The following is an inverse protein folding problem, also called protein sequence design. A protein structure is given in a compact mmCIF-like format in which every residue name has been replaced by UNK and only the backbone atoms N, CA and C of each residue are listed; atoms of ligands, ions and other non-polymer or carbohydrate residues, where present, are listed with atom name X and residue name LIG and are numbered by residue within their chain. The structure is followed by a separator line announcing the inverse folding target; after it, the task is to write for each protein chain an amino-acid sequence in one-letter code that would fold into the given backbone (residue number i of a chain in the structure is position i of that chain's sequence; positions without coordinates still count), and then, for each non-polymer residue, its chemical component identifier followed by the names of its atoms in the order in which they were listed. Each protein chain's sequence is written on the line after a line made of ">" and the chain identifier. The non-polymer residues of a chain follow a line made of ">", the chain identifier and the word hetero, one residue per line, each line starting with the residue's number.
data_IF_148116563075
#
_entry.id   IF_148116563075
#
_cell.length_a   1.000
_cell.length_b   1.000
_cell.length_c   1.000
_cell.angle_alpha   90.00
_cell.angle_beta   90.00
_cell.angle_gamma   90.00
#
_symmetry.space_group_name_H-M   'P 1'
#
loop_
_entity.id
_entity.type
_entity.pdbx_description
1 polymer ?
#
# COMPACT_ATOMS: atom_id res chain seq x y z
N UNK A 1 -1.14 11.40 -8.38
CA UNK A 1 -0.36 9.67 -8.11
C UNK A 1 -1.68 9.37 -9.20
N UNK A 2 -1.21 7.96 -9.95
CA UNK A 2 -2.26 7.21 -10.84
C UNK A 2 -1.88 5.64 -10.21
N UNK A 3 -3.11 5.06 -10.23
CA UNK A 3 -3.33 4.06 -10.07
C UNK A 3 -2.15 3.03 -9.82
N UNK A 4 -1.48 3.12 -11.15
CA UNK A 4 -0.14 1.96 -11.09
C UNK A 4 0.75 2.64 -10.12
N UNK A 5 1.28 3.72 -9.65
CA UNK A 5 2.20 4.23 -8.68
C UNK A 5 1.31 3.85 -7.08
N UNK A 6 0.30 3.63 -7.16
CA UNK A 6 0.11 3.22 -5.87
C UNK A 6 0.04 1.69 -5.51
N UNK A 7 -0.62 0.64 -7.37
CA UNK A 7 -0.17 -0.17 -7.23
C UNK A 7 1.81 -1.21 -7.17
N UNK A 8 2.30 -0.15 -7.75
CA UNK A 8 3.89 -0.72 -7.59
C UNK A 8 4.54 -0.10 -6.21
N UNK A 9 4.07 0.86 -5.22
CA UNK A 9 4.32 1.11 -3.49
C UNK A 9 3.44 -0.19 -3.03
N UNK A 10 2.46 -0.92 -3.15
CA UNK A 10 2.12 -1.97 -2.33
C UNK A 10 2.96 -2.85 -2.78
N UNK A 11 3.27 -3.51 -3.72
CA UNK A 11 4.30 -4.49 -4.56
C UNK A 11 5.64 -3.73 -3.65
N UNK A 12 6.30 -2.72 -3.57
CA UNK A 12 7.32 -2.85 -2.98
C UNK A 12 7.21 -2.94 -1.43
N UNK A 13 6.50 -2.60 -0.95
CA UNK A 13 6.49 -3.02 0.66
C UNK A 13 5.84 -3.94 0.69
N UNK A 14 5.25 -5.34 0.00
CA UNK A 14 5.17 -6.88 0.18
C UNK A 14 6.43 -7.02 0.00
N UNK A 15 7.41 -6.65 -0.63
CA UNK A 15 8.80 -7.20 -1.43
C UNK A 15 9.65 -7.19 -0.40
N UNK A 16 9.42 -5.81 0.32
CA UNK A 16 9.75 -5.53 2.14
C UNK A 16 9.65 -6.38 3.26
N UNK A 17 8.40 -6.36 3.03
CA UNK A 17 8.14 -7.60 4.02
C UNK A 17 8.56 -9.04 4.41
N UNK A 18 8.72 -9.76 2.89
CA UNK A 18 9.38 -10.45 2.71
C UNK A 18 11.29 -10.69 3.07
N UNK A 19 11.86 -9.48 2.37
CA UNK A 19 12.98 -9.55 2.83
C UNK A 19 13.33 -9.38 4.75
N UNK A 20 12.47 -8.54 4.95
CA UNK A 20 12.60 -8.18 6.57
C UNK A 20 12.61 -9.50 7.11
N UNK A 21 10.91 -10.59 6.96
CA UNK A 21 11.38 -11.90 7.52
C UNK A 21 11.81 -13.00 7.06
N UNK A 22 12.62 -12.54 5.78
CA UNK A 22 14.31 -13.53 6.22
C UNK A 22 15.27 -12.86 6.86
N UNK A 23 14.79 -12.09 7.60
CA UNK A 23 15.85 -11.60 8.32
C UNK A 23 16.98 -10.46 7.49
N UNK A 24 16.61 -9.55 6.55
CA UNK A 24 17.22 -8.65 5.72
C UNK A 24 16.72 -7.60 6.66
N UNK A 25 17.49 -6.18 6.14
CA UNK A 25 16.77 -5.08 6.63
C UNK A 25 16.74 -3.96 5.29
N UNK A 26 15.64 -3.47 5.06
CA UNK A 26 14.97 -2.89 4.05
C UNK A 26 15.18 -1.75 3.99
N UNK A 27 15.67 -0.56 2.82
CA UNK A 27 15.88 1.00 2.86
C UNK A 27 14.65 1.37 2.50
N UNK A 28 13.31 1.74 3.05
CA UNK A 28 11.82 2.25 2.47
C UNK A 28 11.78 3.78 2.37
N UNK A 29 12.41 4.71 1.63
CA UNK A 29 12.02 6.06 1.91
C UNK A 29 13.50 6.83 2.34
N UNK A 30 14.74 5.92 2.26
CA UNK A 30 15.39 6.62 2.83
C UNK A 30 15.73 6.18 5.00
N UNK A 31 14.47 5.68 5.24
CA UNK A 31 14.83 5.21 6.74
C UNK A 31 14.98 2.98 6.44
N UNK A 32 16.07 3.02 7.27
CA UNK A 32 15.97 1.39 7.35
C UNK A 32 14.97 1.01 7.85
N UNK A 33 14.66 -0.18 7.80
CA UNK A 33 13.52 -0.99 8.81
C UNK A 33 14.00 -2.38 8.45
N UNK A 34 13.94 -2.66 9.65
CA UNK A 34 13.84 -4.49 10.22
C UNK A 34 12.50 -4.81 10.64
N UNK A 35 13.07 -5.87 11.17
CA UNK A 35 12.25 -6.88 11.68
C UNK A 35 11.15 -5.97 12.90
N UNK A 36 12.04 -5.17 13.88
CA UNK A 36 11.40 -4.68 14.56
C UNK A 36 10.45 -2.83 14.16
N UNK A 37 10.27 -3.00 12.59
CA UNK A 37 10.01 -2.62 11.85
C UNK A 37 8.40 -2.91 11.15
N UNK A 38 8.56 -4.09 10.88
CA UNK A 38 7.94 -5.02 10.49
C UNK A 38 5.87 -4.42 10.57
N UNK A 39 5.77 -4.07 11.98
CA UNK A 39 4.20 -2.95 11.74
C UNK A 39 4.50 -1.75 11.23
N UNK A 40 5.52 -1.39 10.98
CA UNK A 40 5.59 0.33 10.20
C UNK A 40 5.53 -0.30 8.62
N UNK A 41 6.15 -1.09 8.05
CA UNK A 41 5.98 -1.63 6.58
C UNK A 41 4.28 -2.28 6.34
N UNK A 42 4.24 -3.12 7.48
CA UNK A 42 2.70 -3.10 7.43
C UNK A 42 1.36 -2.07 7.33
N UNK A 43 1.92 -0.88 7.79
CA UNK A 43 1.09 0.16 8.13
C UNK A 43 1.01 0.86 7.07
N UNK A 44 2.32 0.91 6.21
CA UNK A 44 2.43 1.63 5.18
C UNK A 44 1.95 1.05 3.72
N UNK A 45 2.45 -0.19 4.02
CA UNK A 45 1.51 -1.59 2.97
C UNK A 45 -0.24 -1.18 3.10
N UNK A 46 -0.81 -0.57 4.20
CA UNK A 46 -2.59 -0.51 4.21
C UNK A 46 -2.26 0.61 3.79
N UNK A 47 -1.90 2.25 4.09
CA UNK A 47 -2.13 3.30 3.60
C UNK A 47 -1.72 3.11 2.26
N UNK A 48 -1.09 2.31 1.51
CA UNK A 48 -1.29 2.58 -0.08
C UNK A 48 -1.63 1.66 -1.02
N UNK A 49 -2.72 0.38 -0.29
CA UNK A 49 -3.83 -0.67 -0.43
C UNK A 49 -5.19 0.44 -0.30
N UNK A 50 -5.33 0.96 0.97
CA UNK A 50 -6.51 2.52 1.22
C UNK A 50 -6.50 2.97 -0.12
N UNK A 51 -5.00 4.04 -1.06
CA UNK A 51 -5.28 4.20 -1.92
C UNK A 51 -5.53 3.73 -2.99
N UNK A 52 -5.23 2.78 -3.20
CA UNK A 52 -5.24 1.80 -4.54
C UNK A 52 -6.66 1.86 -4.21
N UNK A 53 -7.69 1.24 -3.28
CA UNK A 53 -8.99 0.88 -2.59
C UNK A 53 -9.45 2.64 -3.57
N UNK A 54 -9.41 3.69 -2.84
CA UNK A 54 -9.85 5.05 -4.00
C UNK A 54 -9.90 4.86 -5.44
N UNK A 55 -8.66 4.23 -6.18
CA UNK A 55 -8.86 4.20 -7.04
C UNK A 55 -10.02 3.44 -8.02
N UNK A 56 -9.93 2.19 -7.09
CA UNK A 56 -10.70 0.94 -7.77
C UNK A 56 -12.32 0.91 -7.45
N UNK A 57 -12.86 2.30 -6.25
CA UNK A 57 -13.91 1.94 -6.02
C UNK A 57 -14.49 2.58 -6.79
N UNK A 58 -15.79 2.19 -7.49
CA UNK A 58 -17.14 2.45 -8.49
C UNK A 58 -17.51 3.96 -7.59
N UNK A 59 -17.20 5.25 -8.46
CA UNK A 59 -17.75 6.24 -7.74
C UNK A 59 -19.39 5.76 -7.90
N UNK A 60 -20.10 5.66 -6.97
CA UNK A 60 -21.58 5.19 -6.78
C UNK A 60 -22.19 6.35 -7.60
N UNK A 61 -22.93 6.14 -9.07
CA UNK A 61 -24.01 6.65 -9.29
C UNK A 61 -25.14 6.63 -9.18
N UNK A 62 -25.47 7.58 -7.80
CA UNK A 62 -26.76 7.27 -7.49
C UNK A 62 -27.47 7.89 -8.66
N UNK A 63 -27.89 6.83 -9.79
CA UNK A 63 -29.31 6.78 -10.19
C UNK A 63 -30.43 6.87 -9.79
N UNK A 64 -30.63 8.19 -8.33
CA UNK A 64 -31.83 8.50 -8.28
C UNK A 64 -32.73 9.07 -9.69
N UNK A 65 -33.24 8.42 -10.07
CA UNK A 65 -34.56 8.49 -11.17
C UNK A 65 -35.71 8.04 -10.61
N UNK A 66 -36.10 8.84 -10.09
CA UNK A 66 -37.53 9.01 -9.68
C UNK A 66 -38.08 10.24 -10.07
N UNK A 67 -39.02 10.35 -11.29
CA UNK A 67 -40.33 9.64 -11.28
C UNK A 67 -41.90 10.30 -11.07
#
# INVERSE_FOLDING_TARGET
>A
MSKQTATDMVALYIEAEKDVLAGKSVSINGKMMSTEDLEQIRKGRMEWQRTLSMYTRPRGTTLARFG
#
